data_IF_443686136917
#
_entry.id   IF_443686136917
#
_cell.length_a   1.000
_cell.length_b   1.000
_cell.length_c   1.000
_cell.angle_alpha   90.00
_cell.angle_beta   90.00
_cell.angle_gamma   90.00
#
_symmetry.space_group_name_H-M   'P 1'
#
loop_
_entity.id
_entity.type
_entity.pdbx_description
1 polymer ?
#
# COMPACT_ATOMS: atom_id res chain seq x y z
N UNK A 1 -64.64 27.47 -11.34
CA UNK A 1 -65.53 28.63 -10.23
C UNK A 1 -66.40 27.55 -9.63
N UNK A 2 -66.57 26.10 -9.90
CA UNK A 2 -67.81 25.47 -9.46
C UNK A 2 -67.42 24.26 -8.18
N UNK A 3 -66.20 24.05 -8.41
CA UNK A 3 -65.67 22.83 -7.24
C UNK A 3 -65.24 23.56 -6.20
N UNK A 4 -65.38 24.55 -6.07
CA UNK A 4 -65.10 25.14 -4.18
C UNK A 4 -66.39 25.43 -4.12
N UNK A 5 -67.52 25.87 -4.33
CA UNK A 5 -68.92 25.65 -3.41
C UNK A 5 -69.40 24.52 -3.33
N UNK A 6 -69.12 23.59 -3.88
CA UNK A 6 -69.07 21.71 -3.42
C UNK A 6 -68.89 21.49 -2.54
N UNK A 7 -67.17 22.12 -2.20
CA UNK A 7 -66.53 21.60 -1.21
C UNK A 7 -66.85 22.05 0.39
N UNK A 8 -67.31 23.36 0.06
CA UNK A 8 -68.07 24.40 1.38
C UNK A 8 -69.32 23.63 1.80
N UNK A 9 -69.89 23.53 0.95
CA UNK A 9 -71.18 22.63 1.39
C UNK A 9 -71.09 20.92 1.89
N UNK A 10 -70.12 20.28 1.59
CA UNK A 10 -69.83 19.59 2.63
C UNK A 10 -68.93 19.67 3.75
N UNK A 11 -68.48 20.40 3.78
CA UNK A 11 -67.93 20.72 5.30
C UNK A 11 -68.82 21.34 5.83
N UNK A 12 -69.64 22.27 5.62
CA UNK A 12 -70.91 22.95 6.83
C UNK A 12 -72.21 21.82 6.98
N UNK A 13 -71.99 20.71 5.79
CA UNK A 13 -73.08 19.77 6.12
C UNK A 13 -72.21 19.34 7.49
N UNK A 14 -71.31 18.63 7.04
CA UNK A 14 -70.51 17.44 8.44
C UNK A 14 -70.23 18.38 9.48
N UNK A 15 -70.31 19.81 9.81
CA UNK A 15 -70.29 20.75 11.02
C UNK A 15 -71.91 20.25 11.51
N UNK A 16 -72.54 20.82 10.67
CA UNK A 16 -73.81 20.71 11.14
C UNK A 16 -74.05 19.12 11.99
N UNK A 17 -74.04 18.63 10.72
CA UNK A 17 -74.32 16.48 11.59
C UNK A 17 -73.42 16.74 12.58
N UNK A 18 -72.06 16.66 12.85
CA UNK A 18 -71.35 16.90 14.14
C UNK A 18 -71.85 17.42 15.47
N UNK A 19 -72.56 18.54 15.62
CA UNK A 19 -73.38 19.14 16.03
C UNK A 19 -75.21 18.67 16.89
N UNK A 20 -75.42 17.81 15.91
CA UNK A 20 -76.82 17.58 15.92
C UNK A 20 -76.38 16.11 16.91
N UNK A 21 -75.27 15.12 16.51
CA UNK A 21 -74.63 13.94 16.85
C UNK A 21 -74.36 14.30 18.44
N UNK A 22 -74.11 15.59 19.09
CA UNK A 22 -73.39 15.99 19.97
C UNK A 22 -74.56 16.16 21.24
N UNK A 23 -75.54 16.88 20.38
CA UNK A 23 -76.80 17.11 21.19
C UNK A 23 -77.41 15.63 21.53
N UNK A 24 -77.58 14.95 20.21
CA UNK A 24 -78.15 13.86 20.89
C UNK A 24 -77.60 12.77 21.52
N UNK A 25 -76.52 12.23 21.52
CA UNK A 25 -75.46 11.79 22.91
C UNK A 25 -75.66 12.49 23.98
N UNK A 26 -75.66 13.44 24.49
CA UNK A 26 -76.31 13.91 25.47
C UNK A 26 -77.67 14.22 26.45
N UNK A 27 -78.38 13.20 25.79
CA UNK A 27 -79.82 13.34 25.99
C UNK A 27 -79.76 11.50 26.12
N UNK A 28 -79.20 10.79 25.69
CA UNK A 28 -79.43 9.42 25.62
C UNK A 28 -78.82 8.92 26.61
N UNK A 29 -77.60 9.09 27.70
CA UNK A 29 -77.25 9.09 28.70
C UNK A 29 -77.97 8.93 29.99
N UNK A 30 -78.64 8.18 30.80
CA UNK A 30 -79.13 7.93 32.12
C UNK A 30 -77.81 7.30 32.65
N UNK A 31 -76.89 7.91 32.56
CA UNK A 31 -75.66 7.77 33.54
C UNK A 31 -76.36 8.29 35.04
N UNK A 32 -76.47 7.92 35.83
CA UNK A 32 -76.76 8.12 37.97
C UNK A 32 -75.14 9.11 37.60
N UNK A 33 -75.08 10.12 37.86
CA UNK A 33 -73.86 10.91 38.11
C UNK A 33 -73.87 11.12 39.53
N UNK A 34 -73.01 10.28 39.95
CA UNK A 34 -72.71 10.93 41.67
C UNK A 34 -71.58 11.94 41.33
N UNK A 35 -71.81 12.79 41.75
CA UNK A 35 -70.49 14.15 41.99
C UNK A 35 -68.98 13.78 41.97
N UNK A 36 -69.00 12.28 42.49
CA UNK A 36 -67.40 11.66 42.14
C UNK A 36 -67.56 11.09 41.35
N UNK A 37 -68.14 10.62 40.06
CA UNK A 37 -67.53 10.12 38.73
C UNK A 37 -67.47 11.18 37.98
N UNK A 38 -67.92 12.06 37.99
CA UNK A 38 -67.48 13.74 37.35
C UNK A 38 -66.12 14.53 37.76
N UNK A 39 -65.82 14.34 39.05
CA UNK A 39 -64.50 14.58 39.79
C UNK A 39 -63.27 13.54 39.30
N UNK A 40 -63.96 11.75 39.52
CA UNK A 40 -62.34 11.21 38.85
C UNK A 40 -62.14 11.26 37.37
N UNK A 41 -63.21 11.90 36.30
CA UNK A 41 -63.27 11.49 34.89
C UNK A 41 -62.37 13.11 34.70
N UNK A 42 -62.57 14.43 35.48
CA UNK A 42 -61.46 15.12 35.67
C UNK A 42 -60.62 15.00 36.30
N UNK A 43 -60.34 14.60 37.01
CA UNK A 43 -58.88 14.16 37.51
C UNK A 43 -58.00 13.44 36.45
N UNK A 44 -58.51 12.19 35.86
CA UNK A 44 -57.92 11.55 34.71
C UNK A 44 -57.52 12.47 34.02
N UNK A 45 -58.49 13.40 33.36
CA UNK A 45 -58.00 14.18 32.01
C UNK A 45 -56.72 14.90 32.92
N UNK A 46 -56.74 15.60 33.63
CA UNK A 46 -55.69 16.59 34.09
C UNK A 46 -54.73 15.98 34.09
N UNK A 47 -54.35 14.28 34.42
CA UNK A 47 -53.41 13.07 34.41
C UNK A 47 -52.99 12.81 33.22
N UNK A 48 -53.64 12.60 32.19
CA UNK A 48 -53.54 12.72 30.92
C UNK A 48 -52.82 13.62 29.95
N UNK A 49 -53.13 14.95 30.42
CA UNK A 49 -52.77 16.10 29.96
C UNK A 49 -51.14 16.59 30.35
N UNK A 50 -50.95 15.58 32.10
CA UNK A 50 -49.20 15.62 32.29
C UNK A 50 -48.55 15.04 31.93
N UNK A 51 -49.17 13.69 31.42
CA UNK A 51 -48.31 13.06 30.20
C UNK A 51 -48.15 13.09 29.05
N UNK A 52 -49.35 13.49 28.53
CA UNK A 52 -48.95 14.16 27.06
C UNK A 52 -48.02 15.64 27.30
N UNK A 53 -47.82 16.70 28.36
CA UNK A 53 -46.86 17.49 28.41
C UNK A 53 -45.65 16.67 28.39
N UNK A 54 -45.87 15.94 29.39
CA UNK A 54 -43.60 15.59 29.62
C UNK A 54 -43.35 13.87 28.45
N UNK A 55 -44.20 13.53 27.36
CA UNK A 55 -44.08 12.78 26.37
C UNK A 55 -43.64 14.47 25.50
N UNK A 56 -44.15 15.42 25.42
CA UNK A 56 -43.77 16.46 24.35
C UNK A 56 -42.42 16.62 24.75
N UNK A 57 -42.04 16.92 25.97
CA UNK A 57 -40.64 17.39 26.26
C UNK A 57 -39.84 16.61 25.86
N UNK A 58 -39.92 15.13 26.10
CA UNK A 58 -39.10 13.98 25.97
C UNK A 58 -38.85 14.10 24.56
N UNK A 59 -39.79 14.09 23.56
CA UNK A 59 -39.80 14.23 22.28
C UNK A 59 -38.90 15.40 21.76
N UNK A 60 -38.79 16.40 22.63
CA UNK A 60 -38.18 17.81 22.24
C UNK A 60 -37.00 17.39 22.62
N UNK A 61 -36.54 16.73 23.30
CA UNK A 61 -34.85 16.66 23.81
C UNK A 61 -34.24 15.59 23.06
N UNK A 62 -34.91 14.89 22.79
CA UNK A 62 -34.70 13.54 21.50
C UNK A 62 -34.37 14.33 20.37
N UNK A 63 -35.60 15.00 19.92
CA UNK A 63 -35.13 16.01 18.32
C UNK A 63 -34.14 16.90 18.25
N UNK A 64 -33.78 17.22 19.29
CA UNK A 64 -32.68 18.25 19.78
C UNK A 64 -31.62 17.41 19.43
N UNK A 65 -31.18 16.15 20.31
CA UNK A 65 -30.08 14.73 20.03
C UNK A 65 -29.88 14.71 18.85
N UNK A 66 -31.24 14.35 18.13
CA UNK A 66 -31.34 14.11 17.12
C UNK A 66 -30.56 14.96 15.55
N UNK A 67 -30.69 16.16 15.96
CA UNK A 67 -30.26 17.16 15.34
C UNK A 67 -28.72 17.36 15.26
N UNK A 68 -28.37 17.36 16.80
CA UNK A 68 -26.76 17.19 16.90
C UNK A 68 -26.21 15.89 15.94
N UNK A 69 -26.89 14.68 16.35
CA UNK A 69 -26.45 13.88 15.88
C UNK A 69 -26.13 13.55 13.99
N UNK A 70 -26.88 14.40 13.68
CA UNK A 70 -26.96 14.56 12.31
C UNK A 70 -26.12 15.67 11.61
N UNK A 71 -25.89 16.71 12.46
CA UNK A 71 -24.98 18.02 12.26
C UNK A 71 -23.33 17.38 12.38
N UNK A 72 -23.44 16.67 13.21
CA UNK A 72 -22.04 15.23 13.38
C UNK A 72 -21.80 15.11 12.54
N UNK A 73 -23.05 14.07 12.20
CA UNK A 73 -22.71 13.18 10.74
C UNK A 73 -22.44 13.94 8.96
N UNK A 74 -23.35 15.25 8.96
CA UNK A 74 -22.60 15.83 7.98
C UNK A 74 -21.27 16.30 8.26
N UNK A 75 -20.79 16.85 8.80
CA UNK A 75 -19.78 17.77 9.22
C UNK A 75 -18.59 16.35 8.81
N UNK A 76 -19.01 15.02 9.18
CA UNK A 76 -17.37 13.98 8.99
C UNK A 76 -17.71 13.65 7.53
N UNK A 77 -19.05 13.69 6.78
CA UNK A 77 -19.04 12.89 5.21
C UNK A 77 -19.07 14.83 4.66
N UNK A 78 -18.25 15.52 5.11
CA UNK A 78 -17.59 16.51 4.46
C UNK A 78 -16.40 16.05 4.58
N UNK A 79 -15.46 15.80 5.50
CA UNK A 79 -14.36 15.86 5.52
C UNK A 79 -13.56 13.99 4.70
N UNK A 80 -14.52 13.42 5.24
CA UNK A 80 -14.52 12.03 4.56
C UNK A 80 -14.32 12.37 2.90
N UNK A 81 -15.61 13.14 2.24
CA UNK A 81 -15.63 13.67 1.12
C UNK A 81 -14.29 14.11 0.69
N UNK A 82 -13.44 15.62 1.55
CA UNK A 82 -12.08 16.18 0.82
C UNK A 82 -11.31 15.00 1.09
N UNK A 83 -11.39 14.65 1.59
CA UNK A 83 -9.89 13.86 2.40
C UNK A 83 -9.78 12.99 0.72
N UNK A 84 -10.99 12.34 0.21
CA UNK A 84 -11.25 11.09 -0.72
C UNK A 84 -10.70 11.84 -1.82
N UNK A 85 -11.12 13.65 -2.15
CA UNK A 85 -10.79 14.37 -3.22
C UNK A 85 -9.60 14.60 -3.56
N UNK A 86 -8.88 14.41 -1.97
CA UNK A 86 -7.12 14.64 -2.30
C UNK A 86 -6.27 13.44 -2.69
N UNK A 87 -7.03 12.64 -1.55
CA UNK A 87 -6.44 11.46 -2.21
C UNK A 87 -6.31 10.98 -3.93
N UNK A 88 -7.62 10.99 -4.82
CA UNK A 88 -7.77 11.33 -6.05
C UNK A 88 -6.69 12.20 -6.74
N UNK A 89 -6.56 13.52 -6.28
CA UNK A 89 -5.65 14.31 -6.68
C UNK A 89 -4.45 13.88 -6.91
N UNK A 90 -4.00 13.48 -5.31
CA UNK A 90 -2.26 12.80 -5.62
C UNK A 90 -2.35 11.26 -6.58
N UNK A 91 -3.25 10.38 -6.44
CA UNK A 91 -3.24 9.64 -6.97
C UNK A 91 -3.00 9.84 -8.71
N UNK A 92 -3.89 10.70 -8.94
CA UNK A 92 -3.60 11.32 -10.33
C UNK A 92 -2.72 12.14 -10.64
N UNK A 93 -1.47 12.78 -9.62
CA UNK A 93 -0.21 13.14 -9.87
C UNK A 93 0.27 12.75 -9.93
N UNK A 94 0.68 11.53 -9.16
CA UNK A 94 1.74 10.20 -9.46
C UNK A 94 1.63 9.55 -10.46
N UNK A 95 0.40 8.98 -10.97
CA UNK A 95 0.37 8.58 -12.21
C UNK A 95 1.06 9.68 -13.20
N UNK A 96 0.50 10.76 -13.66
CA UNK A 96 1.39 11.57 -14.67
C UNK A 96 2.82 11.57 -14.08
N UNK A 97 3.23 11.82 -13.10
CA UNK A 97 4.20 11.91 -12.97
C UNK A 97 4.96 10.64 -13.65
N UNK A 98 4.87 9.45 -13.39
CA UNK A 98 5.68 8.39 -13.50
C UNK A 98 4.99 8.14 -15.00
N UNK A 99 4.55 8.59 -16.05
CA UNK A 99 4.00 8.51 -17.59
C UNK A 99 5.15 9.77 -17.87
N UNK A 100 5.45 11.01 -16.85
CA UNK A 100 6.15 11.80 -17.84
C UNK A 100 7.52 11.30 -18.05
N UNK A 101 8.15 10.51 -16.91
CA UNK A 101 9.33 9.86 -16.89
C UNK A 101 9.32 8.55 -17.71
N UNK A 102 8.34 8.17 -18.02
CA UNK A 102 8.72 6.56 -19.50
C UNK A 102 8.70 7.79 -20.22
N UNK A 103 8.32 8.60 -20.65
CA UNK A 103 8.33 9.31 -22.02
C UNK A 103 9.52 10.00 -22.20
N UNK A 104 10.03 10.35 -21.00
CA UNK A 104 11.63 11.14 -21.01
C UNK A 104 12.78 9.66 -21.27
N UNK A 105 12.20 8.64 -20.65
CA UNK A 105 13.14 7.44 -20.86
C UNK A 105 13.05 6.73 -22.19
N UNK A 106 11.64 7.01 -22.57
CA UNK A 106 11.34 6.01 -23.91
C UNK A 106 12.07 6.91 -25.62
N UNK A 107 12.09 8.25 -25.04
CA UNK A 107 12.65 8.95 -25.95
C UNK A 107 14.35 8.96 -25.60
N UNK A 108 15.04 8.72 -24.73
CA UNK A 108 16.13 8.64 -24.97
C UNK A 108 16.75 7.63 -25.03
N UNK A 109 15.81 6.52 -24.87
CA UNK A 109 15.88 5.29 -25.48
C UNK A 109 16.07 5.00 -27.10
N UNK A 110 15.13 5.79 -27.58
CA UNK A 110 14.84 6.07 -29.48
C UNK A 110 16.57 6.74 -29.36
N UNK A 111 16.72 8.11 -29.06
CA UNK A 111 18.13 8.44 -29.25
C UNK A 111 19.22 7.84 -28.89
N UNK A 112 19.52 6.81 -28.39
CA UNK A 112 20.28 5.93 -28.09
C UNK A 112 20.09 4.75 -29.20
N UNK A 113 18.95 4.25 -29.38
CA UNK A 113 18.49 3.28 -30.76
C UNK A 113 19.30 3.62 -32.04
N UNK A 114 19.23 5.06 -32.05
CA UNK A 114 19.26 5.46 -33.66
C UNK A 114 21.06 6.13 -33.54
N UNK A 115 21.77 6.02 -32.61
CA UNK A 115 22.84 6.06 -32.22
C UNK A 115 23.79 4.78 -32.62
N UNK A 116 23.30 3.61 -32.06
CA UNK A 116 23.83 2.21 -32.17
C UNK A 116 23.49 1.87 -33.51
N UNK A 117 22.71 2.36 -34.32
CA UNK A 117 22.00 1.85 -35.93
C UNK A 117 23.46 2.64 -36.89
N UNK A 118 23.72 3.94 -36.42
CA UNK A 118 24.30 4.99 -36.65
C UNK A 118 25.78 3.93 -36.75
N UNK A 119 26.21 3.68 -35.71
CA UNK A 119 27.84 2.37 -35.39
C UNK A 119 27.55 1.55 -35.77
N UNK A 120 26.35 0.63 -35.63
CA UNK A 120 26.45 -0.42 -36.55
C UNK A 120 27.03 -0.67 -37.88
N UNK A 121 26.14 0.36 -38.59
CA UNK A 121 26.45 0.64 -39.86
C UNK A 121 27.82 1.29 -40.30
N UNK A 122 28.39 1.80 -39.52
CA UNK A 122 29.89 2.30 -39.55
C UNK A 122 31.10 1.09 -39.53
N UNK A 123 30.48 0.15 -38.56
CA UNK A 123 31.58 -1.15 -38.13
C UNK A 123 31.47 -1.79 -38.99
N UNK A 124 30.29 -2.41 -39.83
CA UNK A 124 30.07 -2.81 -40.91
C UNK A 124 30.24 -2.53 -42.00
N UNK A 125 30.80 -1.02 -42.83
CA UNK A 125 30.95 -0.52 -43.45
C UNK A 125 32.98 -0.64 -43.45
N UNK A 126 33.38 -0.26 -42.18
CA UNK A 126 34.74 -0.93 -41.80
C UNK A 126 35.11 -2.43 -41.85
N UNK A 127 34.15 -3.41 -41.54
CA UNK A 127 34.52 -4.56 -41.64
C UNK A 127 34.63 -4.95 -43.01
N UNK A 128 33.96 -4.53 -44.05
CA UNK A 128 33.99 -4.88 -45.68
C UNK A 128 35.27 -4.23 -46.06
N UNK A 129 35.64 -3.39 -45.78
CA UNK A 129 37.00 -2.32 -45.95
C UNK A 129 38.20 -3.53 -45.06
N UNK A 130 37.97 -3.83 -44.16
CA UNK A 130 39.28 -4.73 -43.36
C UNK A 130 38.93 -6.28 -44.18
N UNK A 131 38.00 -6.78 -44.17
CA UNK A 131 37.54 -8.02 -45.11
C UNK A 131 38.26 -7.75 -46.65
N UNK A 132 38.41 -6.75 -47.16
CA UNK A 132 39.11 -6.88 -48.54
C UNK A 132 40.49 -7.32 -48.71
N UNK A 133 40.76 -8.48 -49.64
CA UNK A 133 42.21 -9.00 -49.63
C UNK A 133 43.15 -7.70 -50.04
N UNK A 134 44.24 -8.05 -48.81
CA UNK A 134 45.54 -7.15 -49.30
C UNK A 134 46.23 -8.16 -50.11
N UNK A 135 46.04 -7.02 -51.00
CA UNK A 135 46.88 -7.20 -52.31
C UNK A 135 48.54 -7.59 -51.97
N UNK A 136 49.21 -8.94 -51.95
CA UNK A 136 50.23 -9.26 -51.49
C UNK A 136 51.48 -8.28 -52.89
N UNK A 137 51.82 -7.69 -52.40
CA UNK A 137 53.32 -7.31 -53.20
C UNK A 137 54.28 -8.16 -53.19
N UNK A 138 54.43 -8.39 -54.35
CA UNK A 138 55.80 -9.19 -54.32
C UNK A 138 56.52 -9.00 -56.00
N UNK A 139 57.62 -7.71 -55.21
CA UNK A 139 58.49 -8.10 -56.53
C UNK A 139 58.44 -7.69 -58.08
N UNK A 140 58.40 -6.75 -58.59
CA UNK A 140 58.85 -7.10 -60.11
C UNK A 140 58.13 -5.70 -60.82
N UNK A 141 58.92 -4.46 -61.29
CA UNK A 141 58.52 -3.09 -61.21
C UNK A 141 58.22 -3.18 -62.86
N UNK A 142 57.08 -2.51 -63.45
CA UNK A 142 57.19 -1.45 -64.04
C UNK A 142 56.15 -0.76 -63.99
N UNK A 143 55.98 0.89 -63.68
CA UNK A 143 55.03 1.99 -63.37
C UNK A 143 54.07 2.18 -63.85
N UNK A 144 53.03 2.64 -63.31
CA UNK A 144 51.73 3.33 -63.67
C UNK A 144 51.10 2.78 -64.89
N UNK A 145 49.40 2.27 -64.33
CA UNK A 145 48.58 2.71 -64.45
C UNK A 145 46.93 1.65 -64.52
N UNK A 146 46.73 1.38 -63.65
CA UNK A 146 45.39 0.95 -63.30
C UNK A 146 44.76 1.27 -61.56
N UNK A 147 44.72 2.50 -61.25
CA UNK A 147 44.51 2.57 -59.47
C UNK A 147 44.10 3.82 -59.03
N UNK A 148 43.46 3.34 -60.28
CA UNK A 148 42.42 5.36 -59.86
C UNK A 148 40.75 5.60 -59.70
N UNK A 149 40.26 4.37 -59.82
CA UNK A 149 38.85 5.27 -60.47
C UNK A 149 38.05 3.94 -59.11
N UNK A 150 37.95 3.24 -58.18
CA UNK A 150 37.66 2.54 -57.12
C UNK A 150 37.87 3.21 -55.53
N UNK A 151 38.86 4.52 -55.48
CA UNK A 151 39.21 4.99 -54.33
C UNK A 151 38.56 6.53 -54.54
N UNK A 152 38.38 6.83 -55.90
CA UNK A 152 37.99 8.73 -55.85
C UNK A 152 36.45 8.41 -55.75
N UNK A 153 35.90 7.40 -56.27
CA UNK A 153 34.20 7.11 -56.28
C UNK A 153 33.53 7.16 -54.43
N UNK A 154 34.91 6.68 -53.39
CA UNK A 154 34.52 6.76 -52.21
C UNK A 154 34.23 7.95 -51.65
N UNK A 155 35.05 8.73 -51.94
CA UNK A 155 35.54 10.04 -51.21
C UNK A 155 34.27 10.92 -51.69
N UNK A 156 34.07 10.64 -52.67
CA UNK A 156 32.49 11.84 -53.09
C UNK A 156 31.50 11.07 -52.34
N UNK A 157 31.11 9.98 -51.89
CA UNK A 157 30.29 9.60 -51.15
C UNK A 157 29.73 10.35 -49.63
N UNK A 158 31.16 9.96 -49.15
CA UNK A 158 31.26 10.72 -47.80
C UNK A 158 31.33 11.92 -47.74
N UNK A 159 31.05 12.34 -48.90
CA UNK A 159 31.33 14.10 -48.65
C UNK A 159 29.97 14.78 -48.92
N UNK A 160 29.27 13.75 -49.25
CA UNK A 160 27.43 13.73 -49.71
C UNK A 160 26.86 13.94 -48.41
N UNK A 161 27.29 12.71 -47.69
CA UNK A 161 26.45 12.68 -46.33
C UNK A 161 26.74 13.43 -45.38
N UNK A 162 27.80 14.04 -45.06
CA UNK A 162 27.75 15.57 -44.43
C UNK A 162 27.72 16.74 -44.72
N UNK A 163 27.29 16.86 -45.98
CA UNK A 163 26.01 17.67 -46.85
C UNK A 163 24.76 17.65 -46.05
N UNK A 164 24.38 16.79 -45.93
CA UNK A 164 22.63 16.66 -45.99
C UNK A 164 22.55 16.84 -44.37
N UNK A 165 23.35 16.73 -43.11
CA UNK A 165 23.34 17.26 -41.82
C UNK A 165 23.04 18.49 -41.26
N UNK A 166 23.30 19.32 -42.56
CA UNK A 166 23.20 20.79 -42.21
C UNK A 166 22.30 21.64 -42.05
N UNK A 167 21.26 20.82 -42.63
CA UNK A 167 19.48 20.98 -43.44
C UNK A 167 18.47 20.90 -42.34
N UNK A 168 19.00 20.98 -41.10
CA UNK A 168 17.70 21.03 -40.10
C UNK A 168 18.02 21.70 -38.75
N UNK A 169 18.20 23.53 -38.88
CA UNK A 169 18.17 24.10 -37.95
C UNK A 169 18.25 25.77 -38.44
N UNK A 170 17.12 25.83 -38.02
CA UNK A 170 16.10 27.26 -37.95
C UNK A 170 14.66 27.30 -37.64
N UNK A 171 14.44 27.54 -36.38
CA UNK A 171 13.17 28.07 -35.58
C UNK A 171 13.05 26.82 -34.72
N UNK A 172 13.16 27.47 -33.37
CA UNK A 172 12.59 28.60 -32.57
C UNK A 172 13.24 28.72 -30.98
N UNK A 173 13.48 30.23 -30.94
CA UNK A 173 13.77 30.75 -29.87
C UNK A 173 12.93 30.01 -28.47
N UNK A 174 14.02 30.49 -27.43
CA UNK A 174 13.71 30.88 -26.10
C UNK A 174 12.84 30.50 -25.07
N UNK A 175 12.95 29.64 -24.10
CA UNK A 175 13.12 30.57 -22.66
C UNK A 175 14.08 30.04 -21.33
N UNK A 176 14.38 30.95 -20.83
CA UNK A 176 15.80 31.08 -19.83
C UNK A 176 16.47 29.96 -18.96
N UNK A 177 17.58 30.13 -18.89
CA UNK A 177 18.50 29.84 -17.10
C UNK A 177 17.50 29.11 -16.31
N UNK A 178 18.24 28.13 -16.18
CA UNK A 178 19.17 28.10 -14.51
C UNK A 178 20.53 26.73 -14.15
N UNK A 179 21.34 27.74 -14.17
CA UNK A 179 22.93 26.42 -13.83
C UNK A 179 22.87 25.30 -12.58
N UNK A 180 23.42 24.37 -13.17
CA UNK A 180 24.77 23.80 -12.20
C UNK A 180 24.78 22.49 -12.22
N UNK A 181 26.02 22.39 -12.56
CA UNK A 181 27.52 21.26 -12.46
C UNK A 181 27.16 19.83 -12.74
N UNK A 182 27.86 19.10 -14.12
CA UNK A 182 28.13 18.08 -14.30
C UNK A 182 28.62 17.25 -12.75
N UNK A 183 27.78 15.75 -12.61
CA UNK A 183 28.79 14.80 -11.77
C UNK A 183 28.99 13.76 -12.39
N UNK A 184 29.88 13.25 -13.32
CA UNK A 184 30.33 12.43 -13.87
C UNK A 184 29.96 11.19 -13.17
N UNK A 185 29.00 10.17 -13.02
CA UNK A 185 29.70 8.86 -12.91
C UNK A 185 29.38 8.25 -14.00
N UNK A 186 30.36 7.04 -14.27
CA UNK A 186 30.37 5.87 -15.32
C UNK A 186 28.95 5.15 -14.89
N UNK A 187 28.15 4.71 -16.05
CA UNK A 187 27.37 3.10 -15.99
C UNK A 187 27.81 2.81 -17.20
N UNK A 188 28.35 1.28 -17.23
CA UNK A 188 28.87 0.23 -18.28
C UNK A 188 27.30 -0.19 -18.87
N UNK A 189 26.93 -0.87 -19.97
CA UNK A 189 25.49 -1.26 -20.38
C UNK A 189 25.49 -2.16 -20.42
N UNK A 190 24.38 -2.70 -19.90
CA UNK A 190 23.93 -3.85 -19.54
C UNK A 190 23.01 -4.29 -20.69
N UNK A 191 23.29 -5.33 -21.57
CA UNK A 191 22.54 -6.12 -23.06
C UNK A 191 21.08 -6.19 -22.87
N UNK A 192 20.16 -5.73 -23.79
CA UNK A 192 19.21 -6.15 -23.81
C UNK A 192 18.89 -7.67 -24.02
N UNK A 193 17.32 -7.74 -23.49
CA UNK A 193 17.01 -9.16 -24.31
C UNK A 193 15.31 -9.45 -23.08
N UNK A 194 14.19 -9.52 -23.29
CA UNK A 194 13.35 -9.38 -24.61
C UNK A 194 11.65 -8.97 -23.50
N UNK A 195 11.14 -8.75 -24.76
CA UNK A 195 9.43 -8.76 -24.94
C UNK A 195 8.27 -9.31 -24.00
N UNK A 196 7.83 -9.00 -22.95
CA UNK A 196 6.36 -9.00 -22.88
C UNK A 196 5.33 -8.50 -22.46
N UNK A 197 4.70 -8.54 -22.82
CA UNK A 197 3.32 -7.33 -22.18
C UNK A 197 2.30 -8.18 -21.29
N UNK A 198 2.98 -7.62 -19.97
CA UNK A 198 0.95 -7.40 -18.93
C UNK A 198 1.53 -7.08 -17.65
N UNK A 199 0.38 -5.97 -17.46
CA UNK A 199 0.24 -5.62 -15.89
C UNK A 199 0.78 -6.00 -15.11
N UNK A 200 2.31 -6.03 -14.50
CA UNK A 200 2.52 -5.72 -12.99
C UNK A 200 3.99 -5.05 -12.98
N UNK A 201 3.96 -3.68 -11.83
CA UNK A 201 5.83 -3.79 -11.67
C UNK A 201 6.39 -4.99 -11.93
N UNK A 202 7.28 -5.52 -12.91
CA UNK A 202 7.82 -6.49 -12.85
C UNK A 202 9.24 -6.01 -11.52
N UNK A 203 8.91 -7.11 -10.46
CA UNK A 203 9.51 -6.72 -9.21
C UNK A 203 10.66 -7.85 -9.69
N UNK A 204 11.28 -7.24 -10.81
CA UNK A 204 12.49 -8.18 -11.09
C UNK A 204 13.25 -8.83 -9.72
N UNK A 205 13.25 -10.20 -9.33
CA UNK A 205 13.49 -10.64 -8.08
C UNK A 205 14.52 -11.13 -8.55
N UNK A 206 15.98 -10.28 -8.88
CA UNK A 206 17.71 -10.64 -8.66
C UNK A 206 18.09 -11.35 -7.39
N UNK A 207 18.51 -12.43 -7.82
CA UNK A 207 19.08 -13.50 -6.76
C UNK A 207 20.46 -12.71 -6.58
N UNK A 208 20.79 -12.29 -5.36
CA UNK A 208 22.14 -12.20 -5.06
C UNK A 208 23.15 -13.36 -4.88
N UNK A 209 24.08 -13.25 -5.67
CA UNK A 209 24.84 -15.12 -5.74
C UNK A 209 25.51 -15.40 -4.12
N UNK A 210 25.85 -14.33 -3.10
CA UNK A 210 26.43 -14.31 -2.18
C UNK A 210 25.36 -14.64 -1.04
N UNK A 211 24.44 -14.37 -1.02
CA UNK A 211 23.15 -14.98 0.08
C UNK A 211 22.72 -16.09 -0.52
N UNK A 212 22.63 -16.29 -1.75
CA UNK A 212 22.26 -17.68 -2.18
C UNK A 212 22.73 -18.32 -1.92
N UNK A 213 24.30 -18.42 -1.63
CA UNK A 213 25.37 -19.92 -2.09
C UNK A 213 25.19 -20.26 -0.32
N UNK A 214 25.39 -19.09 0.20
CA UNK A 214 24.84 -19.04 1.99
C UNK A 214 24.13 -20.35 2.45
N UNK A 215 23.01 -19.65 1.78
CA UNK A 215 21.43 -20.61 2.10
C UNK A 215 21.85 -21.98 1.60
N UNK A 216 21.91 -21.33 0.06
CA UNK A 216 22.27 -23.10 -0.24
C UNK A 216 23.09 -24.17 0.50
N UNK A 217 24.25 -23.95 1.08
CA UNK A 217 25.38 -24.66 2.27
C UNK A 217 24.63 -24.67 3.35
N UNK A 218 23.55 -24.01 4.05
CA UNK A 218 23.06 -23.85 5.39
C UNK A 218 21.95 -24.88 4.88
N UNK A 219 21.58 -24.82 4.09
CA UNK A 219 20.33 -25.72 3.34
C UNK A 219 20.39 -27.44 3.30
N UNK A 220 21.86 -27.52 2.54
CA UNK A 220 22.50 -28.79 1.65
C UNK A 220 22.97 -29.66 3.77
N UNK A 221 23.51 -28.46 4.98
CA UNK A 221 24.11 -29.39 5.75
C UNK A 221 22.97 -29.57 6.87
N UNK A 222 21.56 -29.76 6.19
CA UNK A 222 20.14 -29.93 7.17
C UNK A 222 19.67 -29.43 7.69
N UNK A 223 20.11 -27.71 7.15
CA UNK A 223 19.38 -26.65 7.44
C UNK A 223 19.12 -26.72 9.32
N UNK A 224 19.68 -26.79 9.60
CA UNK A 224 20.22 -27.02 11.58
C UNK A 224 20.64 -25.37 11.85
N UNK A 225 19.78 -25.44 13.07
CA UNK A 225 20.02 -23.79 13.77
C UNK A 225 21.68 -24.09 14.80
N UNK A 226 22.46 -23.75 13.85
CA UNK A 226 23.82 -23.94 14.30
C UNK A 226 24.56 -22.15 13.91
N UNK A 227 24.17 -21.34 15.23
CA UNK A 227 24.94 -20.17 15.06
C UNK A 227 26.44 -19.79 14.58
N UNK A 228 26.91 -20.54 13.90
CA UNK A 228 28.16 -20.78 13.87
C UNK A 228 27.83 -20.86 12.10
N UNK A 229 27.02 -20.98 11.32
CA UNK A 229 27.19 -20.91 9.95
C UNK A 229 26.73 -19.38 9.20
N UNK A 230 27.34 -19.20 8.07
CA UNK A 230 27.76 -17.85 7.71
C UNK A 230 26.24 -17.54 7.49
N UNK A 231 25.42 -18.31 7.04
CA UNK A 231 23.44 -17.59 6.92
C UNK A 231 23.03 -17.27 8.15
N UNK A 232 23.68 -17.97 9.30
CA UNK A 232 22.87 -17.92 10.64
C UNK A 232 23.92 -16.04 11.11
N UNK A 233 24.73 -16.34 11.08
CA UNK A 233 25.35 -14.98 11.69
C UNK A 233 24.84 -13.86 10.76
N UNK A 234 24.92 -13.89 10.02
CA UNK A 234 24.58 -12.61 9.02
C UNK A 234 23.08 -12.46 9.57
N UNK A 235 21.98 -13.24 9.26
CA UNK A 235 20.71 -12.52 9.81
C UNK A 235 20.61 -12.64 11.61
N UNK A 236 21.37 -12.87 12.02
CA UNK A 236 21.20 -12.90 13.64
C UNK A 236 22.07 -11.34 13.80
N UNK A 237 22.91 -10.74 12.76
CA UNK A 237 23.49 -9.52 13.22
C UNK A 237 22.94 -8.74 12.16
N UNK A 238 22.61 -8.86 11.22
CA UNK A 238 21.81 -7.52 10.63
C UNK A 238 20.33 -7.68 10.66
N UNK A 239 19.55 -8.19 10.96
CA UNK A 239 18.39 -8.52 11.16
C UNK A 239 17.57 -8.85 12.47
N UNK A 240 18.01 -9.94 12.85
CA UNK A 240 16.93 -10.24 14.50
C UNK A 240 17.48 -9.46 15.46
N UNK A 241 19.08 -9.09 15.69
CA UNK A 241 19.61 -8.02 16.23
C UNK A 241 19.21 -7.15 16.68
N UNK A 242 19.17 -6.18 15.75
CA UNK A 242 18.70 -4.65 15.37
C UNK A 242 16.82 -4.73 15.32
N UNK A 243 16.73 -5.84 14.77
CA UNK A 243 14.92 -6.20 14.80
C UNK A 243 14.43 -5.91 16.44
N UNK A 244 15.02 -6.69 16.77
CA UNK A 244 14.66 -7.09 18.78
C UNK A 244 15.21 -5.80 19.71
N UNK A 245 16.12 -5.14 19.29
CA UNK A 245 16.77 -3.88 19.73
C UNK A 245 15.80 -2.88 20.65
N UNK A 246 15.61 -2.90 21.89
CA UNK A 246 14.55 -2.27 22.52
C UNK A 246 15.41 -1.62 23.82
N UNK A 247 14.70 -0.64 24.74
CA UNK A 247 15.37 -0.19 25.51
C UNK A 247 15.75 -1.39 26.87
N UNK A 248 14.76 -2.36 27.27
CA UNK A 248 14.88 -3.23 28.06
C UNK A 248 15.53 -4.39 27.74
N UNK A 249 16.61 -4.28 27.35
CA UNK A 249 17.78 -5.45 27.31
C UNK A 249 17.54 -6.95 28.10
N UNK A 250 17.17 -7.05 29.60
CA UNK A 250 17.03 -7.95 30.01
C UNK A 250 15.90 -8.97 29.39
N UNK A 251 14.53 -8.37 29.14
CA UNK A 251 13.55 -9.12 28.87
C UNK A 251 13.42 -9.74 27.32
N UNK A 252 14.07 -8.37 26.66
CA UNK A 252 14.08 -8.57 25.46
C UNK A 252 15.25 -9.78 25.14
N UNK A 253 16.10 -9.84 25.38
CA UNK A 253 17.25 -11.28 25.49
C UNK A 253 16.08 -12.50 25.83
N UNK A 254 15.21 -12.83 26.82
CA UNK A 254 14.46 -13.73 27.23
C UNK A 254 13.27 -13.85 26.17
N UNK A 255 13.07 -12.79 25.69
CA UNK A 255 11.94 -12.73 24.38
C UNK A 255 12.81 -13.30 23.10
N UNK A 256 13.96 -12.97 22.79
CA UNK A 256 14.82 -13.88 21.74
C UNK A 256 15.03 -15.47 21.76
N UNK A 257 15.54 -15.98 23.00
CA UNK A 257 15.30 -17.15 23.69
C UNK A 257 14.04 -17.87 23.95
N UNK A 258 12.68 -16.97 24.09
CA UNK A 258 11.52 -17.95 23.85
C UNK A 258 11.04 -17.82 22.35
N UNK A 259 11.44 -17.39 21.72
CA UNK A 259 11.38 -17.23 20.21
C UNK A 259 11.83 -18.48 19.69
N UNK A 260 14.00 -18.33 20.31
CA UNK A 260 14.27 -19.52 19.73
C UNK A 260 13.57 -20.88 20.12
N UNK A 261 12.80 -20.94 21.37
CA UNK A 261 12.35 -22.11 21.97
C UNK A 261 10.68 -22.89 22.02
N UNK A 262 10.51 -21.37 20.86
CA UNK A 262 8.82 -21.58 20.56
C UNK A 262 7.81 -21.66 21.57
N UNK A 263 8.06 -20.93 22.53
CA UNK A 263 7.72 -20.76 23.96
C UNK A 263 6.51 -19.51 23.97
N UNK A 264 7.30 -18.64 23.20
CA UNK A 264 6.57 -16.84 23.45
C UNK A 264 5.03 -16.97 23.01
N UNK A 265 4.10 -16.25 23.50
CA UNK A 265 2.77 -16.25 23.51
C UNK A 265 2.28 -14.54 23.23
N UNK A 266 1.50 -14.70 22.45
CA UNK A 266 1.20 -13.17 21.93
C UNK A 266 -0.09 -12.95 21.43
N UNK A 267 -0.77 -12.05 22.29
CA UNK A 267 -2.58 -11.76 22.02
C UNK A 267 -2.74 -10.20 22.08
N UNK A 268 -4.13 -9.83 21.20
CA UNK A 268 -4.34 -8.81 21.35
C UNK A 268 -5.29 -8.28 22.23
N UNK A 269 -5.81 -6.97 22.77
CA UNK A 269 -6.18 -6.90 24.36
C UNK A 269 -7.48 -6.00 23.89
N UNK A 270 -8.72 -6.42 23.83
CA UNK A 270 -9.50 -5.51 23.63
C UNK A 270 -10.08 -5.35 24.67
N UNK A 271 -9.85 -3.78 25.50
CA UNK A 271 -10.17 -3.14 26.08
C UNK A 271 -11.24 -2.36 25.98
N UNK A 272 -12.46 -2.30 26.71
CA UNK A 272 -13.39 -1.25 26.19
C UNK A 272 -13.10 0.21 26.55
N UNK A 273 -12.29 1.10 26.99
CA UNK A 273 -11.50 1.49 27.05
C UNK A 273 -10.26 1.76 26.84
N UNK A 274 -9.30 2.14 25.82
CA UNK A 274 -7.83 2.33 25.80
C UNK A 274 -6.77 3.19 27.13
N UNK A 275 -6.24 2.56 27.54
CA UNK A 275 -5.33 3.36 28.43
C UNK A 275 -4.18 3.21 28.06
N UNK A 276 -3.15 4.61 28.13
CA UNK A 276 -1.88 4.79 28.22
C UNK A 276 -1.16 4.11 29.45
N UNK A 277 -0.05 3.17 28.66
CA UNK A 277 0.91 1.76 29.31
C UNK A 277 2.11 2.03 29.38
N UNK A 278 3.38 2.03 29.63
CA UNK A 278 4.55 2.01 29.29
C UNK A 278 5.05 0.33 28.80
N UNK A 279 5.27 0.74 27.73
CA UNK A 279 5.36 -0.62 26.92
C UNK A 279 6.22 -1.09 27.80
N UNK A 280 6.42 -2.90 27.90
CA UNK A 280 7.29 -3.11 28.64
C UNK A 280 8.59 -3.61 27.75
N UNK A 281 8.62 -3.45 26.56
CA UNK A 281 9.69 -3.74 25.61
C UNK A 281 10.28 -2.12 25.62
N UNK A 282 9.75 -1.05 24.87
CA UNK A 282 10.36 -0.13 24.58
C UNK A 282 10.53 1.27 25.53
N UNK A 283 9.64 0.83 27.06
CA UNK A 283 10.11 2.21 27.96
C UNK A 283 8.64 3.09 27.75
N UNK A 284 8.08 3.73 26.32
CA UNK A 284 7.62 4.35 25.82
C UNK A 284 6.12 4.33 26.48
N UNK A 285 5.74 5.59 26.45
CA UNK A 285 4.20 5.24 27.14
C UNK A 285 3.13 5.74 26.01
N UNK A 286 2.37 4.75 25.86
CA UNK A 286 1.95 4.77 24.79
C UNK A 286 0.27 3.62 24.63
N UNK A 287 -0.43 3.76 23.67
CA UNK A 287 -1.46 2.74 23.93
C UNK A 287 -0.69 1.12 23.14
N UNK A 288 -1.15 -0.10 24.68
CA UNK A 288 -0.44 -1.05 24.35
C UNK A 288 -1.71 -2.15 24.12
N UNK A 289 -2.14 -2.15 22.55
CA UNK A 289 -2.72 -3.11 22.45
C UNK A 289 -2.80 -4.79 22.26
N UNK A 290 -1.39 -4.99 22.50
CA UNK A 290 -1.33 -6.13 22.59
C UNK A 290 -0.64 -6.89 23.93
N UNK A 291 -0.47 -7.99 24.26
CA UNK A 291 0.31 -8.87 25.20
C UNK A 291 1.05 -9.81 25.20
N UNK A 292 2.48 -9.94 25.38
CA UNK A 292 3.36 -10.38 25.54
C UNK A 292 3.18 -11.48 26.26
N UNK A 293 3.52 -13.17 26.26
CA UNK A 293 3.88 -14.25 27.89
C UNK A 293 5.26 -14.97 27.40
N UNK A 294 6.45 -14.65 27.99
CA UNK A 294 7.83 -15.32 27.24
C UNK A 294 7.46 -16.94 27.62
N UNK A 295 7.18 -17.05 28.77
CA UNK A 295 7.33 -18.93 28.83
C UNK A 295 5.55 -18.65 29.97
N UNK A 296 5.04 -20.19 29.75
CA UNK A 296 3.78 -20.10 30.70
C UNK A 296 3.32 -19.93 31.52
N UNK A 297 4.26 -19.54 32.59
CA UNK A 297 3.96 -19.39 33.82
C UNK A 297 4.84 -17.96 33.81
N UNK A 298 5.24 -17.26 33.25
CA UNK A 298 5.51 -16.02 33.71
C UNK A 298 4.30 -15.05 33.56
N UNK A 299 4.02 -13.50 33.72
CA UNK A 299 3.09 -12.58 33.88
C UNK A 299 2.75 -11.75 32.22
N UNK A 300 1.72 -11.63 31.98
CA UNK A 300 1.29 -10.95 30.80
C UNK A 300 2.73 -9.56 30.67
N UNK A 301 3.15 -9.06 29.62
CA UNK A 301 3.35 -8.42 29.18
C UNK A 301 3.26 -7.09 28.35
N UNK A 302 2.47 -6.20 28.37
CA UNK A 302 2.24 -5.16 27.40
C UNK A 302 2.56 -4.99 27.07
N UNK A 303 2.18 -4.32 25.07
CA UNK A 303 3.40 -4.40 24.22
C UNK A 303 2.30 -3.26 23.44
N UNK A 304 3.53 -2.61 22.75
CA UNK A 304 3.01 -1.29 22.14
C UNK A 304 3.00 -1.96 20.47
N UNK A 305 2.08 -1.75 19.41
CA UNK A 305 1.90 -1.98 18.26
C UNK A 305 3.32 -1.89 17.23
N UNK A 306 4.36 -1.02 17.56
CA UNK A 306 5.49 -1.04 16.93
C UNK A 306 6.46 -2.61 17.76
N UNK A 307 6.49 -2.59 19.02
CA UNK A 307 6.91 -3.68 19.72
C UNK A 307 6.94 -5.28 19.25
N UNK A 308 5.17 -5.30 18.84
CA UNK A 308 4.55 -6.48 18.26
C UNK A 308 5.40 -6.81 16.98
N UNK A 309 5.21 -5.79 15.59
CA UNK A 309 5.53 -6.29 14.69
C UNK A 309 6.89 -6.34 14.54
N UNK A 310 8.06 -5.93 15.38
CA UNK A 310 9.38 -6.21 15.64
C UNK A 310 9.29 -7.94 15.47
N UNK A 311 8.99 -8.57 17.12
CA UNK A 311 8.40 -9.52 17.47
C UNK A 311 8.05 -10.31 16.69
N UNK A 312 6.66 -10.09 15.77
CA UNK A 312 6.37 -11.09 14.98
C UNK A 312 7.23 -11.59 13.74
N UNK A 313 7.69 -10.43 13.16
CA UNK A 313 8.90 -10.56 11.85
C UNK A 313 9.65 -11.24 11.98
N UNK A 314 10.15 -11.49 13.32
CA UNK A 314 10.90 -12.47 13.70
C UNK A 314 10.81 -13.70 14.20
N UNK A 315 9.50 -13.81 14.59
CA UNK A 315 8.82 -15.21 14.88
C UNK A 315 7.98 -16.18 13.40
N UNK A 316 8.11 -15.49 12.11
CA UNK A 316 7.85 -15.58 11.44
C UNK A 316 8.70 -16.29 10.32
N UNK A 317 10.01 -15.78 10.39
CA UNK A 317 11.23 -16.11 10.00
C UNK A 317 11.65 -17.48 11.29
N UNK A 318 11.46 -17.26 12.04
CA UNK A 318 12.12 -18.58 12.91
C UNK A 318 11.28 -19.79 12.85
N UNK A 319 9.51 -19.66 12.95
CA UNK A 319 8.47 -20.15 12.37
C UNK A 319 8.67 -20.99 10.90
N UNK A 320 8.73 -20.56 9.95
CA UNK A 320 9.74 -20.67 8.49
C UNK A 320 11.05 -21.72 8.58
N UNK A 321 11.93 -21.25 9.38
CA UNK A 321 13.34 -21.92 9.20
C UNK A 321 12.85 -23.06 9.79
N UNK A 322 12.24 -23.74 11.05
CA UNK A 322 11.54 -24.69 11.50
C UNK A 322 10.97 -25.45 10.25
N UNK A 323 9.96 -25.33 9.82
CA UNK A 323 9.14 -26.11 8.88
C UNK A 323 10.22 -26.55 7.49
N UNK A 324 11.63 -25.34 7.20
CA UNK A 324 12.16 -26.10 6.07
C UNK A 324 12.85 -27.03 7.09
N UNK A 325 13.68 -27.15 7.94
CA UNK A 325 14.18 -27.94 8.98
C UNK A 325 13.65 -29.38 9.01
N UNK A 326 12.32 -29.27 9.46
CA UNK A 326 11.55 -30.48 9.43
C UNK A 326 11.10 -30.87 8.03
N UNK A 327 11.25 -30.40 6.83
CA UNK A 327 10.83 -30.96 6.00
C UNK A 327 9.30 -30.85 5.56
N UNK A 328 8.69 -30.06 6.13
CA UNK A 328 7.42 -29.56 5.60
C UNK A 328 7.00 -28.89 4.71
N UNK A 329 8.21 -27.98 4.16
CA UNK A 329 8.16 -27.29 3.40
C UNK A 329 9.02 -27.88 1.94
N UNK A 330 7.93 -28.19 0.57
CA UNK A 330 8.40 -28.96 -0.14
C UNK A 330 8.23 -28.34 -1.62
N UNK A 331 8.93 -27.16 -1.45
CA UNK A 331 9.03 -26.39 -2.38
C UNK A 331 10.72 -26.27 -3.32
N UNK A 332 10.92 -25.52 -4.11
CA UNK A 332 12.23 -26.07 -4.54
C UNK A 332 13.06 -24.75 -4.26
N UNK A 333 14.39 -25.37 -3.66
CA UNK A 333 15.61 -24.14 -3.80
C UNK A 333 15.28 -22.70 -3.88
N UNK A 334 14.96 -22.66 -4.85
CA UNK A 334 14.68 -20.91 -5.27
C UNK A 334 13.62 -20.42 -4.68
N UNK A 335 12.52 -21.31 -4.32
CA UNK A 335 11.30 -20.25 -3.74
C UNK A 335 11.42 -20.18 -2.27
N UNK A 336 12.38 -21.55 -1.26
CA UNK A 336 12.76 -20.97 -0.09
C UNK A 336 13.43 -20.12 0.14
N UNK A 337 14.33 -19.78 -1.01
CA UNK A 337 15.73 -18.89 -0.62
C UNK A 337 14.41 -17.46 -0.55
N UNK A 338 13.57 -17.08 -1.72
CA UNK A 338 12.75 -16.10 -2.26
C UNK A 338 11.95 -16.19 -0.80
N UNK A 339 11.47 -16.78 -0.21
CA UNK A 339 10.85 -16.89 1.04
C UNK A 339 11.63 -16.31 2.11
N UNK A 340 12.88 -17.24 2.84
CA UNK A 340 13.50 -16.44 3.64
C UNK A 340 13.98 -14.85 2.97
N UNK A 341 14.19 -14.20 1.69
CA UNK A 341 14.74 -13.51 1.61
C UNK A 341 13.48 -11.80 1.75
N UNK A 342 12.20 -12.85 1.49
CA UNK A 342 10.44 -11.84 1.82
C UNK A 342 10.97 -11.53 3.50
N UNK A 343 11.09 -12.61 4.40
CA UNK A 343 10.95 -13.03 5.57
C UNK A 343 12.21 -12.02 6.75
N UNK A 344 13.37 -11.71 5.82
CA UNK A 344 14.38 -10.61 5.86
C UNK A 344 13.92 -9.43 5.72
N UNK A 345 13.62 -9.26 4.37
CA UNK A 345 12.71 -8.09 4.37
C UNK A 345 11.93 -7.48 5.27
N UNK A 346 11.03 -8.43 5.84
CA UNK A 346 9.96 -7.93 6.71
C UNK A 346 10.40 -7.36 7.85
N UNK A 347 11.41 -7.80 8.75
CA UNK A 347 12.24 -8.09 10.03
C UNK A 347 12.96 -6.41 9.55
N UNK A 348 13.80 -6.28 8.64
CA UNK A 348 14.07 -4.63 7.76
C UNK A 348 13.34 -3.80 7.93
N UNK A 349 12.10 -4.38 7.09
CA UNK A 349 10.38 -2.61 7.73
C UNK A 349 10.62 -2.66 9.06
N UNK A 350 10.10 -3.89 9.36
CA UNK A 350 9.58 -3.60 10.95
C UNK A 350 10.55 -2.92 11.52
N UNK A 351 12.21 -3.00 11.65
CA UNK A 351 12.93 -2.46 12.46
C UNK A 351 12.63 -0.93 12.31
N UNK A 352 12.49 -0.43 10.76
CA UNK A 352 12.42 1.08 10.56
C UNK A 352 11.01 1.40 11.04
N UNK A 353 9.80 0.77 11.55
CA UNK A 353 8.51 0.59 12.13
C UNK A 353 7.57 1.10 11.03
N UNK A 354 8.02 0.23 9.99
CA UNK A 354 7.10 0.26 8.68
C UNK A 354 6.06 -1.41 8.76
N UNK A 355 5.33 -0.95 8.04
CA UNK A 355 4.69 -2.21 8.00
C UNK A 355 4.91 -3.21 6.80
N UNK A 356 4.37 -4.07 7.03
CA UNK A 356 4.92 -5.44 6.00
C UNK A 356 3.31 -6.44 5.88
N UNK A 357 3.30 -7.13 4.86
CA UNK A 357 2.13 -7.91 4.90
C UNK A 357 3.00 -9.26 5.43
N UNK A 358 2.38 -10.02 6.52
CA UNK A 358 2.93 -11.16 6.92
C UNK A 358 1.76 -12.08 5.85
N UNK A 359 2.64 -13.24 5.02
CA UNK A 359 1.97 -14.17 4.17
C UNK A 359 1.38 -15.35 5.41
N UNK A 360 1.78 -15.75 6.68
CA UNK A 360 1.40 -16.67 7.41
C UNK A 360 -0.19 -16.53 7.68
N UNK A 361 -0.93 -15.56 7.21
CA UNK A 361 -2.11 -15.17 7.74
C UNK A 361 -3.12 -15.88 6.83
N UNK A 362 -2.86 -16.12 5.65
CA UNK A 362 -3.75 -17.00 4.67
C UNK A 362 -3.55 -18.51 5.04
N UNK A 363 -2.71 -19.46 5.61
CA UNK A 363 -3.08 -20.59 6.34
C UNK A 363 -3.91 -21.00 6.95
N UNK A 364 -4.57 -19.63 8.07
CA UNK A 364 -5.45 -20.05 9.08
C UNK A 364 -7.07 -19.81 8.52
N UNK A 365 -7.67 -19.68 7.57
CA UNK A 365 -8.23 -19.45 7.00
C UNK A 365 -9.13 -20.06 6.43
N UNK A 366 -8.37 -21.48 5.84
CA UNK A 366 -8.97 -22.38 5.37
C UNK A 366 -9.24 -23.73 6.15
N UNK A 367 -9.69 -23.50 7.44
CA UNK A 367 -10.37 -24.46 8.49
C UNK A 367 -11.45 -23.84 8.84
N UNK A 368 -12.33 -23.74 8.28
CA UNK A 368 -13.84 -23.83 8.82
C UNK A 368 -14.74 -24.28 7.64
#
# INVERSE_FOLDING_TARGET
MSFYKVFLSIFCLQEKFFKLFYSESLSASNISLTAENLEESATRILELERELLFARNSIAEKDAKCKRLSDLQNHMDTEVHELTEKLFQEAYKMVNDAEERREKAEKLLAESRMKLDVLTAEVEALKIIVKAPSVHIARGGVANRIFGCNFLMLTLNILLLTKVIRITSKKNKRMENYVSAEKKSLSLPVSAKGSITHNEEDNVFEIDPLYYREFTEWHESGATVDEKSPFWERILTEEIKPCLNFEKREITSKVLSAIRNNTLELESVNEQKPCLKACALTGVCCICPYRLRIAGNEDWLFISLLARNRITAVCDFFTYIRYVNQGIVKSGLHDLYREVINLRKNMALARLGLGFVPKLAECRSSAH
#
